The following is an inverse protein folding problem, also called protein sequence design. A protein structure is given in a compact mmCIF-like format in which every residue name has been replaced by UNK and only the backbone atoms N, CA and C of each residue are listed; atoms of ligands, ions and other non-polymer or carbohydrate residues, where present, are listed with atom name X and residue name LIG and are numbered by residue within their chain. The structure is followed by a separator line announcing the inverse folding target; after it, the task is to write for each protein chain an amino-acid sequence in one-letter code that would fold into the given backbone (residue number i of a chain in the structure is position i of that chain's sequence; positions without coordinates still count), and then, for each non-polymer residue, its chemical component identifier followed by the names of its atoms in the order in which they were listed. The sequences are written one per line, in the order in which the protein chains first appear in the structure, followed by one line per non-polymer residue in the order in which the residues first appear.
data_IF_871376333440
#
_entry.id   IF_871376333440
#
_cell.length_a   1.000
_cell.length_b   1.000
_cell.length_c   1.000
_cell.angle_alpha   90.00
_cell.angle_beta   90.00
_cell.angle_gamma   90.00
#
_symmetry.space_group_name_H-M   'P 1'
#
loop_
_entity.id
_entity.type
_entity.pdbx_description
1 polymer ?
#
# COMPACT_ATOMS: atom_id res chain seq x y z
N UNK A 1 -7.17 5.25 -4.26
CA UNK A 1 -8.25 5.69 -3.86
C UNK A 1 -7.96 6.68 -2.68
N UNK A 2 -7.46 6.07 -1.65
CA UNK A 2 -6.89 6.70 -0.30
C UNK A 2 -5.88 8.30 -0.30
N UNK A 3 -5.07 8.12 -1.50
CA UNK A 3 -4.16 9.59 -1.85
C UNK A 3 -5.39 10.25 -2.19
N UNK A 4 -6.21 10.08 -3.00
CA UNK A 4 -7.11 11.13 -3.86
C UNK A 4 -8.05 11.69 -2.54
N UNK A 5 -8.72 10.93 -1.63
CA UNK A 5 -8.79 11.32 -1.00
C UNK A 5 -8.55 12.25 -0.02
N UNK A 6 -6.76 11.46 0.46
CA UNK A 6 -6.19 12.65 1.46
C UNK A 6 -5.76 13.83 0.47
N UNK A 7 -5.11 13.65 -0.75
CA UNK A 7 -5.50 15.06 -1.36
C UNK A 7 -6.62 15.65 -1.69
N UNK A 8 -7.90 15.24 -1.52
CA UNK A 8 -9.22 16.04 -1.57
C UNK A 8 -9.10 16.77 -0.03
N UNK A 9 -8.69 16.73 0.91
CA UNK A 9 -8.37 16.98 2.41
C UNK A 9 -7.49 18.22 2.60
N UNK A 10 -6.85 18.58 1.27
CA UNK A 10 -6.00 19.28 1.61
C UNK A 10 -4.54 19.14 1.60
N UNK A 11 -4.39 17.79 2.12
CA UNK A 11 -2.92 17.14 2.12
C UNK A 11 -1.73 16.78 0.76
N UNK A 12 -0.86 17.49 1.15
CA UNK A 12 0.39 16.97 0.39
C UNK A 12 0.38 15.79 0.21
N UNK A 13 0.22 14.63 -0.72
CA UNK A 13 0.56 13.09 -0.37
C UNK A 13 1.62 12.76 -1.94
N UNK A 14 2.28 12.04 -1.46
CA UNK A 14 3.32 11.10 -1.66
C UNK A 14 2.62 9.55 -2.12
N UNK A 15 2.61 8.73 -3.08
CA UNK A 15 2.15 8.04 -3.76
C UNK A 15 3.30 7.15 -4.03
N UNK A 16 3.85 5.92 -3.33
CA UNK A 16 4.68 5.06 -3.80
C UNK A 16 4.08 3.61 -4.06
N UNK A 17 3.97 3.04 -5.70
CA UNK A 17 3.02 1.99 -6.18
C UNK A 17 3.92 1.31 -7.15
N UNK A 18 4.11 0.19 -7.12
CA UNK A 18 4.68 -1.16 -7.70
C UNK A 18 3.64 -2.51 -8.18
N UNK A 19 4.11 -2.88 -9.43
CA UNK A 19 5.01 -2.06 -10.90
C UNK A 19 4.17 -1.23 -11.23
N UNK A 20 4.58 -0.57 -12.33
CA UNK A 20 4.01 0.25 -12.61
C UNK A 20 3.50 -0.36 -14.52
N UNK A 21 2.70 0.70 -14.90
CA UNK A 21 1.91 -0.18 -16.03
C UNK A 21 2.42 0.27 -17.89
N UNK A 22 2.57 1.41 -17.76
CA UNK A 22 3.46 1.90 -19.31
C UNK A 22 4.54 2.49 -18.63
N UNK A 23 4.71 3.45 -17.47
CA UNK A 23 6.01 4.28 -17.36
C UNK A 23 6.42 4.47 -15.89
N UNK A 24 7.76 3.49 -16.13
CA UNK A 24 8.78 4.01 -14.57
C UNK A 24 7.75 5.00 -13.47
N UNK A 25 7.87 6.22 -13.88
CA UNK A 25 7.25 7.18 -13.00
C UNK A 25 6.09 7.10 -12.56
N UNK A 26 5.56 6.04 -13.09
CA UNK A 26 4.25 5.78 -12.49
C UNK A 26 4.04 5.51 -11.10
N UNK A 27 5.31 4.99 -10.74
CA UNK A 27 5.56 4.34 -9.50
C UNK A 27 5.92 5.04 -8.21
N UNK A 28 6.27 6.95 -8.58
CA UNK A 28 6.68 7.68 -7.60
C UNK A 28 5.69 9.14 -7.93
N UNK A 29 5.16 9.00 -6.94
CA UNK A 29 3.65 10.28 -7.13
C UNK A 29 3.52 11.76 -6.27
N UNK A 30 3.28 12.54 -6.79
CA UNK A 30 2.76 13.94 -5.37
C UNK A 30 1.52 14.04 -6.17
N UNK A 31 0.91 14.39 -5.34
CA UNK A 31 -0.64 14.90 -5.57
C UNK A 31 -1.22 14.49 -6.85
N UNK A 32 -0.41 13.08 -7.39
CA UNK A 32 -1.32 12.33 -8.70
C UNK A 32 -0.62 12.80 -9.78
N UNK A 33 0.40 13.45 -9.48
CA UNK A 33 1.64 14.04 -10.46
C UNK A 33 2.76 12.55 -10.74
N UNK A 34 3.11 12.25 -11.55
CA UNK A 34 4.75 11.58 -11.91
C UNK A 34 5.66 12.68 -11.40
N UNK A 35 6.51 11.47 -10.50
CA UNK A 35 8.05 12.29 -10.78
C UNK A 35 8.88 12.66 -12.25
N UNK A 36 9.51 13.51 -12.46
CA UNK A 36 9.99 13.56 -13.85
C UNK A 36 11.06 12.89 -14.46
N UNK A 37 11.75 12.81 -15.39
CA UNK A 37 12.76 11.66 -15.92
C UNK A 37 14.36 12.75 -15.26
N UNK A 38 14.09 13.92 -15.18
CA UNK A 38 15.54 14.72 -14.92
C UNK A 38 15.40 14.58 -13.32
N UNK A 39 13.89 14.54 -12.53
CA UNK A 39 14.25 14.10 -11.56
C UNK A 39 15.09 12.78 -11.26
N UNK A 40 14.07 11.45 -11.55
CA UNK A 40 14.66 10.05 -11.46
C UNK A 40 16.65 10.32 -12.00
N UNK A 41 16.91 10.71 -13.20
CA UNK A 41 18.32 10.91 -13.81
C UNK A 41 19.08 11.85 -12.81
N UNK A 42 19.03 12.85 -11.86
CA UNK A 42 19.64 13.49 -10.88
C UNK A 42 19.95 12.69 -9.47
N UNK A 43 18.35 11.70 -9.30
CA UNK A 43 18.58 10.91 -8.08
C UNK A 43 19.88 9.98 -8.47
N UNK A 44 19.54 9.29 -9.32
CA UNK A 44 20.96 8.33 -10.04
C UNK A 44 22.42 8.65 -10.15
N UNK A 45 21.72 9.91 -11.23
CA UNK A 45 23.76 10.23 -11.28
C UNK A 45 24.56 10.84 -9.56
N UNK A 46 23.46 11.25 -8.50
CA UNK A 46 23.89 11.53 -7.54
C UNK A 46 24.20 10.48 -6.53
N UNK A 47 23.70 9.61 -6.75
CA UNK A 47 23.84 8.02 -5.56
C UNK A 47 24.70 6.96 -6.15
N UNK A 48 24.59 7.59 -7.53
CA UNK A 48 25.55 5.87 -8.23
C UNK A 48 26.86 5.40 -7.80
N UNK A 49 27.01 6.15 -7.17
CA UNK A 49 29.10 5.46 -6.92
C UNK A 49 28.26 4.50 -5.22
N UNK A 50 27.61 5.25 -4.66
CA UNK A 50 26.46 4.52 -3.72
C UNK A 50 26.05 2.94 -3.98
N UNK A 51 25.05 3.37 -4.84
CA UNK A 51 24.16 2.07 -5.10
C UNK A 51 25.22 1.30 -5.93
N UNK A 52 26.24 1.44 -6.84
CA UNK A 52 27.31 0.19 -7.13
C UNK A 52 27.97 -0.26 -6.10
N UNK A 53 28.54 0.51 -5.11
CA UNK A 53 29.24 0.06 -4.12
C UNK A 53 27.71 -1.39 -2.76
N UNK A 54 26.78 -0.88 -2.68
CA UNK A 54 26.27 -1.56 -1.79
C UNK A 54 25.66 -2.85 -2.55
N UNK A 55 25.83 -2.65 -4.09
CA UNK A 55 24.76 -3.55 -4.69
C UNK A 55 23.47 -3.73 -4.56
N UNK A 56 22.87 -2.26 -4.68
CA UNK A 56 21.36 -2.07 -4.20
C UNK A 56 20.93 -2.45 -5.52
N UNK A 57 19.46 -2.99 -5.54
CA UNK A 57 18.76 -4.14 -6.22
C UNK A 57 17.53 -2.87 -6.58
N UNK A 58 17.25 -2.85 -7.66
CA UNK A 58 16.34 -1.97 -8.22
C UNK A 58 14.95 -1.49 -7.27
N UNK A 59 14.34 -2.73 -6.44
CA UNK A 59 13.39 -1.90 -5.80
C UNK A 59 13.85 -1.22 -4.64
N UNK A 60 15.26 -1.88 -4.20
CA UNK A 60 15.86 -0.82 -3.18
C UNK A 60 16.01 0.72 -3.35
N UNK A 61 16.78 0.45 -5.01
CA UNK A 61 16.66 1.70 -5.03
C UNK A 61 15.63 2.70 -5.36
N UNK A 62 14.62 2.04 -6.31
CA UNK A 62 13.28 2.92 -6.45
C UNK A 62 12.92 3.21 -4.87
N UNK A 63 12.90 2.45 -3.74
CA UNK A 63 12.03 2.47 -2.38
C UNK A 63 12.84 3.67 -2.03
N UNK A 64 13.90 3.66 -2.37
CA UNK A 64 15.32 5.07 -1.31
C UNK A 64 14.95 6.34 -2.40
N UNK A 65 15.24 6.46 -3.76
CA UNK A 65 14.23 7.40 -4.71
C UNK A 65 12.91 7.80 -4.48
N UNK A 66 11.99 7.62 -4.13
CA UNK A 66 10.73 7.64 -4.07
C UNK A 66 10.97 8.39 -2.19
N UNK A 67 11.55 8.07 -1.37
CA UNK A 67 11.64 8.92 -0.31
C UNK A 67 12.53 9.82 -0.07
N UNK A 68 13.33 9.90 -0.54
CA UNK A 68 13.81 11.54 -1.15
C UNK A 68 13.39 12.10 -1.66
N UNK A 69 12.46 11.76 -2.87
CA UNK A 69 11.70 12.46 -3.30
C UNK A 69 10.49 13.45 -2.90
N UNK A 70 9.87 12.33 -1.91
CA UNK A 70 8.96 12.82 -0.71
C UNK A 70 9.16 14.13 -0.02
N UNK A 71 10.55 13.91 0.10
CA UNK A 71 11.50 14.94 1.36
C UNK A 71 11.64 16.24 1.06
N UNK A 72 12.20 15.73 -0.68
CA UNK A 72 12.51 17.14 -1.51
C UNK A 72 10.86 17.73 -1.81
N UNK A 73 10.04 17.26 -1.91
CA UNK A 73 8.47 17.87 -2.09
C UNK A 73 7.48 18.18 -0.99
N UNK A 74 8.37 18.00 0.50
CA UNK A 74 8.01 18.26 1.41
C UNK A 74 6.57 17.66 1.68
N UNK A 75 6.11 16.90 1.57
CA UNK A 75 4.37 16.13 1.79
C UNK A 75 4.10 15.75 3.13
N UNK A 76 2.66 16.25 3.14
CA UNK A 76 2.33 15.67 4.70
C UNK A 76 2.22 14.16 4.86
N UNK A 77 2.03 13.78 4.15
CA UNK A 77 1.80 12.03 4.35
C UNK A 77 1.92 11.34 2.91
N UNK A 78 2.71 9.85 3.23
CA UNK A 78 3.22 9.43 2.28
C UNK A 78 2.16 7.75 2.37
N UNK A 79 1.36 7.70 0.89
CA UNK A 79 1.06 6.06 0.80
C UNK A 79 1.94 5.37 -0.10
N UNK A 80 2.43 4.11 0.59
CA UNK A 80 3.83 3.27 0.37
C UNK A 80 2.73 1.90 0.71
N UNK A 81 2.85 1.23 -0.99
CA UNK A 81 2.65 0.04 -1.76
C UNK A 81 4.05 -0.40 -0.85
N UNK A 82 3.74 -1.76 -0.41
CA UNK A 82 4.48 -2.77 -0.34
C UNK A 82 4.88 -3.57 -1.83
N UNK A 83 5.99 -4.07 -2.28
CA UNK A 83 6.27 -4.33 -3.68
C UNK A 83 6.07 -6.13 -3.48
N UNK A 84 6.45 -7.00 -2.30
CA UNK A 84 6.59 -8.16 -2.26
C UNK A 84 6.38 -8.61 -1.12
N UNK A 85 5.10 -9.65 -0.57
CA UNK A 85 5.21 -10.05 1.25
C UNK A 85 5.02 -8.81 1.89
N UNK A 86 6.03 -8.16 2.91
CA UNK A 86 5.93 -7.76 3.46
C UNK A 86 7.11 -7.44 4.98
N UNK A 87 7.47 -8.45 5.25
CA UNK A 87 8.28 -8.29 6.01
C UNK A 87 9.77 -8.17 5.84
N UNK A 88 10.28 -8.70 5.20
CA UNK A 88 11.89 -8.04 4.43
C UNK A 88 11.23 -7.18 3.33
N UNK A 89 10.47 -6.61 3.17
CA UNK A 89 10.48 -5.68 1.70
C UNK A 89 11.32 -4.23 2.09
N UNK A 90 11.85 -3.98 1.09
CA UNK A 90 12.56 -2.53 1.67
C UNK A 90 11.32 -1.67 1.61
N UNK A 91 10.65 -1.66 1.80
CA UNK A 91 9.89 -0.23 1.92
C UNK A 91 9.29 -0.59 3.79
N UNK A 92 9.43 -1.62 4.64
CA UNK A 92 8.77 -1.72 5.34
C UNK A 92 10.11 -1.48 6.70
N UNK A 93 10.87 -0.06 6.38
CA UNK A 93 12.01 0.17 7.07
C UNK A 93 11.54 1.73 7.51
N UNK A 94 10.06 2.26 7.34
CA UNK A 94 9.24 3.01 7.52
C UNK A 94 8.26 2.99 8.69
N UNK A 95 8.12 4.33 9.37
CA UNK A 95 7.54 4.12 10.48
C UNK A 95 6.04 4.69 10.11
N UNK A 96 5.01 4.12 10.24
CA UNK A 96 3.86 3.64 9.33
C UNK A 96 2.74 4.99 10.76
N UNK A 97 1.72 5.73 10.11
CA UNK A 97 0.77 5.58 11.45
C UNK A 97 -0.37 4.94 10.84
N UNK A 98 -0.33 4.07 10.24
CA UNK A 98 -1.70 3.72 9.88
C UNK A 98 -0.88 1.97 8.99
N UNK A 99 -1.30 0.71 8.85
CA UNK A 99 -0.93 -0.16 8.10
C UNK A 99 -1.95 -0.93 7.72
N UNK A 100 -2.08 -1.17 6.48
CA UNK A 100 -3.24 -2.02 5.55
C UNK A 100 -3.04 -3.14 5.12
N UNK A 101 -3.90 -4.35 5.15
CA UNK A 101 -3.97 -5.51 4.40
C UNK A 101 -4.45 -6.12 3.95
N UNK A 102 -5.04 -5.80 2.80
CA UNK A 102 -5.79 -6.68 1.51
C UNK A 102 -6.12 -7.96 1.63
N UNK A 103 -6.94 -8.60 1.32
CA UNK A 103 -7.12 -10.25 1.24
C UNK A 103 -6.19 -10.57 0.72
N UNK A 104 -5.48 -11.73 1.34
CA UNK A 104 -4.05 -12.87 1.32
C UNK A 104 -4.78 -13.83 0.33
N UNK A 105 -4.34 -14.29 -0.73
CA UNK A 105 -5.13 -15.21 -1.68
C UNK A 105 -3.01 -16.06 -1.80
N UNK A 106 -3.13 -17.13 -2.35
CA UNK A 106 -2.13 -17.88 -2.94
C UNK A 106 -1.07 -17.24 -3.86
N UNK A 107 -0.18 -16.53 -3.70
CA UNK A 107 0.30 -15.83 -4.90
C UNK A 107 1.96 -15.84 -4.12
N UNK A 108 2.90 -15.81 -5.28
CA UNK A 108 3.86 -15.81 -5.71
C UNK A 108 4.84 -16.80 -4.53
N UNK A 109 4.22 -17.49 -4.47
CA UNK A 109 4.32 -19.22 -3.52
C UNK A 109 5.92 -19.44 -3.59
N UNK A 110 6.27 -19.66 -4.61
CA UNK A 110 8.12 -19.73 -4.65
C UNK A 110 9.22 -18.84 -3.58
N UNK A 111 8.41 -17.43 -3.44
CA UNK A 111 9.26 -17.29 -2.30
C UNK A 111 8.63 -16.45 -1.06
N UNK A 112 7.27 -16.22 -1.07
CA UNK A 112 6.46 -16.48 0.37
C UNK A 112 5.83 -17.55 0.75
N UNK A 113 5.99 -18.99 0.25
CA UNK A 113 5.41 -20.11 0.88
C UNK A 113 3.72 -20.90 0.60
N UNK A 114 3.77 -21.87 0.69
CA UNK A 114 3.24 -22.66 -0.46
C UNK A 114 1.47 -22.56 0.61
N UNK A 115 1.08 -21.74 1.35
CA UNK A 115 0.29 -21.89 2.29
C UNK A 115 -0.24 -20.06 2.55
N UNK A 116 -1.74 -20.16 2.76
CA UNK A 116 -1.73 -18.75 2.75
C UNK A 116 -1.24 -18.22 4.98
N UNK A 117 -1.24 -19.01 5.75
CA UNK A 117 -0.43 -18.97 6.82
C UNK A 117 0.83 -18.09 6.52
N UNK A 118 1.72 -19.49 5.60
CA UNK A 118 3.05 -18.35 5.37
C UNK A 118 3.20 -17.12 4.73
N UNK A 119 1.78 -16.87 3.80
CA UNK A 119 1.95 -15.88 3.08
C UNK A 119 1.23 -14.30 4.31
N UNK A 120 0.27 -14.68 4.48
CA UNK A 120 -0.13 -14.04 5.97
C UNK A 120 1.01 -13.54 6.59
N UNK A 121 1.81 -14.39 7.48
CA UNK A 121 2.90 -14.34 8.16
C UNK A 121 3.54 -13.35 7.45
N UNK A 122 4.29 -13.50 6.08
CA UNK A 122 4.79 -12.21 5.60
C UNK A 122 4.37 -11.00 5.30
N UNK A 123 3.14 -10.90 5.09
CA UNK A 123 2.30 -9.66 4.87
C UNK A 123 2.25 -9.12 6.61
N UNK A 124 2.08 -9.64 7.64
CA UNK A 124 1.78 -9.20 8.79
C UNK A 124 2.86 -8.50 9.49
N UNK A 125 4.15 -8.73 8.78
CA UNK A 125 5.39 -8.97 9.60
C UNK A 125 5.63 -6.72 8.63
N UNK A 126 4.22 -5.93 8.16
CA UNK A 126 4.29 -4.50 8.45
C UNK A 126 3.66 -3.95 9.25
N UNK A 127 3.23 -4.77 9.98
CA UNK A 127 2.32 -4.71 11.35
C UNK A 127 3.43 -4.09 12.07
N UNK A 128 3.02 -2.93 12.67
CA UNK A 128 4.36 -2.36 14.06
C UNK A 128 3.64 -1.97 15.08
N UNK A 129 4.67 -1.67 16.50
CA UNK A 129 4.18 -1.97 17.65
C UNK A 129 3.14 -0.86 17.79
N UNK A 130 1.89 -1.03 18.65
CA UNK A 130 0.99 0.42 18.89
C UNK A 130 0.38 1.01 17.50
N UNK A 131 0.70 0.84 16.62
CA UNK A 131 0.40 1.00 15.34
C UNK A 131 -1.54 0.28 15.11
N UNK A 132 -1.80 0.88 14.47
CA UNK A 132 -3.10 0.27 14.43
C UNK A 132 -2.77 -0.16 12.65
N UNK A 133 -4.12 -1.33 12.53
CA UNK A 133 -3.96 -2.00 11.09
C UNK A 133 -5.30 -2.27 10.50
N UNK A 134 -5.49 -1.74 9.52
CA UNK A 134 -6.76 -1.73 8.76
C UNK A 134 -6.63 -3.38 8.16
N UNK A 135 -7.74 -4.31 8.36
CA UNK A 135 -7.53 -5.78 7.92
C UNK A 135 -8.95 -5.84 7.07
N UNK A 136 -8.91 -6.33 5.85
CA UNK A 136 -9.78 -6.23 4.60
C UNK A 136 -10.41 -7.63 5.13
N UNK A 137 -11.69 -8.27 5.08
CA UNK A 137 -12.21 -9.55 5.02
C UNK A 137 -11.37 -10.50 4.50
N UNK A 138 -10.68 -11.68 5.68
CA UNK A 138 -9.76 -12.73 5.40
C UNK A 138 -10.44 -13.66 5.46
N UNK A 139 -9.38 -14.89 4.48
CA UNK A 139 -9.55 -16.72 5.13
C UNK A 139 -9.49 -16.92 6.78
N UNK A 140 -9.97 -17.47 6.99
CA UNK A 140 -9.72 -18.47 8.31
C UNK A 140 -8.16 -17.83 8.66
N UNK A 141 -7.56 -19.17 7.73
CA UNK A 141 -5.82 -19.02 8.15
C UNK A 141 -5.17 -17.63 8.12
N UNK A 142 -4.84 -16.92 7.09
CA UNK A 142 -4.62 -15.60 7.17
C UNK A 142 -5.24 -14.73 8.59
N UNK A 143 -6.32 -14.57 8.54
CA UNK A 143 -6.94 -14.00 9.83
C UNK A 143 -6.15 -14.32 10.56
N UNK A 144 -6.15 -15.63 12.03
CA UNK A 144 -5.52 -16.10 12.45
C UNK A 144 -3.91 -15.41 12.53
N UNK A 145 -3.50 -15.76 11.80
CA UNK A 145 -2.45 -14.64 11.62
C UNK A 145 -1.44 -13.33 12.03
N UNK A 146 -2.94 -13.05 11.05
CA UNK A 146 -2.84 -11.41 11.40
C UNK A 146 -2.93 -10.95 12.76
N UNK A 147 -4.36 -11.39 13.49
CA UNK A 147 -4.65 -11.19 15.20
C UNK A 147 -3.42 -11.89 15.91
N UNK A 148 -3.04 -12.98 15.52
CA UNK A 148 -1.28 -13.37 16.31
C UNK A 148 -0.47 -12.36 16.26
N UNK A 149 -0.15 -11.90 15.27
CA UNK A 149 0.86 -10.76 15.07
C UNK A 149 0.19 -9.63 15.65
N UNK A 150 -0.70 -9.17 15.60
CA UNK A 150 -1.39 -7.76 16.07
C UNK A 150 -1.12 -7.94 17.52
N UNK A 151 -1.44 -8.66 18.02
CA UNK A 151 -1.88 -9.11 19.50
C UNK A 151 -0.15 -8.91 19.81
N UNK A 152 0.52 -9.60 19.50
CA UNK A 152 1.77 -9.87 20.20
C UNK A 152 2.55 -8.80 20.40
N UNK A 153 2.31 -7.81 19.44
CA UNK A 153 3.05 -6.45 19.32
C UNK A 153 1.99 -5.13 19.59
N UNK A 154 0.81 -5.47 20.34
CA UNK A 154 -0.36 -4.68 21.37
C UNK A 154 -0.87 -4.02 19.73
N UNK A 155 -0.87 -4.19 18.70
CA UNK A 155 -1.49 -3.09 17.35
C UNK A 155 -2.71 -3.96 17.48
N UNK A 156 -3.76 -2.59 17.18
CA UNK A 156 -4.87 -2.23 17.40
C UNK A 156 -5.81 -2.58 15.76
N UNK A 157 -6.27 -4.10 15.78
CA UNK A 157 -6.99 -4.30 14.28
C UNK A 157 -8.25 -3.50 14.40
N UNK A 158 -8.62 -2.94 13.05
CA UNK A 158 -9.60 -2.42 12.45
C UNK A 158 -10.11 -3.21 11.46
N UNK A 159 -11.34 -3.67 11.43
CA UNK A 159 -11.95 -4.67 10.33
C UNK A 159 -12.82 -3.61 9.33
N UNK A 160 -12.64 -3.91 7.98
CA UNK A 160 -13.59 -3.30 7.32
C UNK A 160 -14.98 -4.60 7.41
N UNK A 161 -15.85 -3.46 7.19
CA UNK A 161 -17.35 -4.49 7.06
C UNK A 161 -17.80 -4.65 5.88
N UNK A 162 -18.94 -5.50 5.63
CA UNK A 162 -18.77 -5.84 4.31
C UNK A 162 -19.71 -4.75 3.82
N UNK A 163 -19.49 -4.46 2.58
CA UNK A 163 -19.90 -3.55 1.40
C UNK A 163 -21.45 -4.39 1.08
N UNK A 164 -22.57 -3.55 0.89
CA UNK A 164 -23.82 -3.91 0.61
C UNK A 164 -24.57 -2.98 -0.52
N UNK A 165 -25.33 -3.53 -1.07
CA UNK A 165 -26.06 -3.24 -1.83
C UNK A 165 -25.08 -2.54 -3.41
N UNK A 166 -24.12 -3.13 -3.75
CA UNK A 166 -22.94 -3.04 -4.60
C UNK A 166 -23.40 -3.10 -6.43
N UNK A 167 -23.72 -2.31 -6.95
CA UNK A 167 -24.00 -2.02 -8.27
C UNK A 167 -23.47 -1.55 -9.37
N UNK A 168 -22.86 -2.62 -10.47
CA UNK A 168 -21.65 -1.68 -11.45
C UNK A 168 -22.47 -0.68 -12.43
N UNK A 169 -22.11 0.35 -12.60
CA UNK A 169 -22.61 1.47 -13.64
C UNK A 169 -21.92 2.00 -14.58
N UNK A 170 -22.06 2.23 -15.56
CA UNK A 170 -20.98 2.85 -16.70
C UNK A 170 -19.98 3.54 -16.27
N UNK A 171 -19.73 4.29 -15.42
CA UNK A 171 -18.49 4.84 -15.32
C UNK A 171 -18.01 4.72 -13.72
N UNK A 172 -18.52 3.64 -12.55
CA UNK A 172 -18.12 2.90 -11.59
C UNK A 172 -18.70 2.37 -11.11
N UNK A 173 -18.25 1.97 -9.37
CA UNK A 173 -18.77 1.11 -8.57
C UNK A 173 -20.04 2.09 -7.88
N UNK A 174 -20.95 1.97 -7.47
CA UNK A 174 -21.84 2.35 -6.16
C UNK A 174 -22.13 1.47 -5.33
N UNK A 175 -21.80 1.75 -3.89
CA UNK A 175 -22.56 0.93 -2.97
C UNK A 175 -22.81 1.47 -2.12
N UNK A 176 -23.07 0.55 -0.56
CA UNK A 176 -23.86 1.37 0.52
C UNK A 176 -22.17 0.85 1.69
N UNK A 177 -21.93 1.64 2.70
CA UNK A 177 -20.86 0.69 3.66
C UNK A 177 -20.99 1.99 4.61
N UNK A 178 -21.50 1.26 6.24
CA UNK A 178 -21.91 1.83 7.29
C UNK A 178 -22.92 2.79 7.51
N UNK A 179 -24.35 2.31 6.88
CA UNK A 179 -25.10 2.88 6.58
C UNK A 179 -24.95 4.43 5.42
N UNK A 180 -23.84 4.53 4.42
CA UNK A 180 -23.81 5.54 3.73
C UNK A 180 -23.73 5.42 2.18
N UNK A 181 -24.17 5.64 1.36
CA UNK A 181 -23.84 5.75 0.16
C UNK A 181 -22.54 5.86 -0.57
N UNK A 182 -21.68 5.26 -0.95
CA UNK A 182 -20.41 5.56 -1.58
C UNK A 182 -20.83 5.46 -3.40
N UNK A 183 -19.77 6.27 -4.06
CA UNK A 183 -19.81 6.04 -5.49
C UNK A 183 -17.91 6.25 -5.52
N UNK A 184 -17.67 4.68 -6.36
CA UNK A 184 -16.37 5.36 -7.29
C UNK A 184 -15.93 5.29 -8.28
N UNK A 185 -15.34 5.79 -9.38
CA UNK A 185 -15.08 5.60 -10.87
C UNK A 185 -14.27 4.19 -11.02
N UNK A 186 -14.09 3.75 -9.98
CA UNK A 186 -13.31 2.39 -10.19
C UNK A 186 -14.61 1.17 -10.87
N UNK A 187 -14.21 0.41 -11.42
CA UNK A 187 -15.63 -0.26 -12.14
C UNK A 187 -14.92 -1.80 -11.20
N UNK A 188 -15.90 -2.83 -10.96
CA UNK A 188 -15.92 -3.92 -10.36
C UNK A 188 -16.58 -3.74 -8.99
N UNK A 189 -16.83 -5.26 -8.47
CA UNK A 189 -17.26 -5.28 -6.66
C UNK A 189 -16.23 -5.35 -6.18
N UNK A 190 -15.23 -5.63 -6.37
CA UNK A 190 -14.12 -5.51 -5.74
C UNK A 190 -13.52 -4.66 -5.31
N UNK A 191 -14.03 -3.41 -5.99
CA UNK A 191 -13.42 -1.95 -5.79
C UNK A 191 -14.51 -1.20 -4.96
N UNK A 192 -15.68 -1.92 -4.30
CA UNK A 192 -16.34 -1.32 -3.24
C UNK A 192 -15.11 -1.91 -1.70
N UNK A 193 -15.13 -3.41 -1.97
CA UNK A 193 -14.20 -3.36 -0.67
C UNK A 193 -12.64 -2.76 -0.51
N UNK A 194 -11.95 -3.03 -1.79
CA UNK A 194 -10.79 -1.55 -2.15
C UNK A 194 -11.28 -0.06 -1.31
N UNK A 195 -12.81 -0.02 -1.66
CA UNK A 195 -13.50 1.69 -1.00
C UNK A 195 -13.19 1.39 0.52
N UNK A 196 -13.90 0.62 1.09
CA UNK A 196 -14.07 -0.27 2.50
C UNK A 196 -13.22 0.29 2.91
N UNK A 197 -11.93 0.05 2.62
CA UNK A 197 -10.72 -0.20 3.32
C UNK A 197 -9.66 1.37 3.50
N UNK A 198 -10.04 1.98 1.94
CA UNK A 198 -9.82 3.31 2.35
C UNK A 198 -10.79 4.21 3.05
N UNK A 199 -11.99 3.87 3.85
CA UNK A 199 -13.11 5.00 4.52
C UNK A 199 -12.42 4.42 5.71
N UNK A 200 -12.17 3.10 6.12
CA UNK A 200 -11.50 3.04 7.28
C UNK A 200 -10.14 3.86 7.85
#
# INVERSE_FOLDING_TARGET
MLASVLKASGKNVGLYTSPHLIKFNERIRVNGNCILDEEIASFIDKNKKHIERINSTFFETTTVMAFDYFVHKKIDIAIIEVGLGGRLDSTNVVNPLLTAITPVSLDHQHILGYSLKSIANEKAGIIKEGVPVVVSKQKYEAERVIRKVAAKINAKIIRTDKTKYVSIQEFGTKFSYKSKEYFTPLMGVHQSENAAMAIE
#
